data_IF_338185416802
#
_entry.id   IF_338185416802
#
_cell.length_a   1.000
_cell.length_b   1.000
_cell.length_c   1.000
_cell.angle_alpha   90.00
_cell.angle_beta   90.00
_cell.angle_gamma   90.00
#
_symmetry.space_group_name_H-M   'P 1'
#
loop_
_entity.id
_entity.type
_entity.pdbx_description
1 polymer ?
#
# COMPACT_ATOMS: atom_id res chain seq x y z
N UNK A 1 2.60 -21.37 42.82
CA UNK A 1 3.64 -20.59 41.77
C UNK A 1 3.20 -21.40 40.69
N UNK A 2 2.99 -20.35 39.50
CA UNK A 2 2.62 -21.29 38.16
C UNK A 2 1.80 -20.19 37.42
N UNK A 3 1.28 -19.60 37.00
CA UNK A 3 0.43 -18.78 35.87
C UNK A 3 1.41 -19.58 34.54
N UNK A 4 0.66 -20.09 34.26
CA UNK A 4 0.25 -20.49 32.72
C UNK A 4 0.70 -19.33 31.76
N UNK A 5 0.91 -18.13 31.09
CA UNK A 5 0.67 -17.54 30.49
C UNK A 5 0.83 -18.17 29.06
N UNK A 6 0.09 -18.12 28.55
CA UNK A 6 -0.38 -18.49 26.88
C UNK A 6 0.04 -17.84 26.25
N UNK A 7 0.95 -17.80 25.39
CA UNK A 7 1.67 -16.54 23.94
C UNK A 7 0.87 -17.07 23.18
N UNK A 8 -0.15 -16.39 23.09
CA UNK A 8 -1.28 -16.62 22.15
C UNK A 8 -1.64 -14.38 21.72
N UNK A 9 -0.05 -13.83 20.95
CA UNK A 9 -0.47 -13.09 20.03
C UNK A 9 0.95 -12.66 19.60
N UNK A 10 1.75 -13.53 18.29
CA UNK A 10 2.30 -13.15 17.29
C UNK A 10 1.64 -11.83 17.25
N UNK A 11 2.33 -10.58 17.83
CA UNK A 11 2.37 -9.08 17.34
C UNK A 11 2.72 -8.98 15.50
N UNK A 12 1.35 -9.09 14.97
CA UNK A 12 1.24 -8.71 13.92
C UNK A 12 0.49 -7.36 13.44
N UNK A 13 1.88 -6.59 13.16
CA UNK A 13 1.52 -5.35 12.40
C UNK A 13 -0.31 -5.13 11.67
N UNK A 14 -1.16 -3.94 12.00
CA UNK A 14 -2.19 -4.31 11.02
C UNK A 14 -2.05 -3.72 9.92
N UNK A 15 -0.93 -3.35 9.30
CA UNK A 15 -0.90 -3.17 7.94
C UNK A 15 0.46 -3.54 7.85
N UNK A 16 0.87 -4.01 6.58
CA UNK A 16 2.20 -5.06 6.00
C UNK A 16 2.29 -4.31 4.50
N UNK A 17 3.72 -3.77 4.39
CA UNK A 17 3.72 -3.63 2.93
C UNK A 17 5.16 -4.31 2.55
N UNK A 18 4.78 -4.95 1.13
CA UNK A 18 5.66 -6.01 0.60
C UNK A 18 6.39 -4.95 -0.44
N UNK A 19 7.00 -4.96 -1.01
CA UNK A 19 7.88 -3.77 -1.80
C UNK A 19 8.51 -4.76 -2.54
N UNK A 20 8.37 -4.88 -4.30
CA UNK A 20 8.80 -5.81 -5.07
C UNK A 20 9.29 -4.97 -6.15
N UNK A 21 11.00 -5.87 -6.65
CA UNK A 21 11.53 -4.99 -7.73
C UNK A 21 12.00 -5.70 -8.54
N UNK A 22 10.82 -6.51 -9.21
CA UNK A 22 10.88 -7.34 -10.21
C UNK A 22 11.70 -7.34 -11.50
N UNK A 23 11.42 -5.81 -12.11
CA UNK A 23 12.11 -5.33 -13.61
C UNK A 23 12.11 -3.63 -13.09
N UNK A 24 13.77 -3.68 -12.43
CA UNK A 24 14.11 -2.58 -12.26
C UNK A 24 14.40 -1.49 -13.05
N UNK A 25 14.86 -2.55 -14.36
CA UNK A 25 15.34 -1.99 -15.67
C UNK A 25 13.98 -0.80 -16.46
N UNK A 26 12.74 -1.17 -16.11
CA UNK A 26 11.36 -0.09 -16.26
C UNK A 26 10.79 0.68 -15.39
N UNK A 27 11.52 1.01 -14.33
CA UNK A 27 11.58 1.67 -13.40
C UNK A 27 9.91 1.56 -12.63
N UNK A 28 10.00 0.06 -12.38
CA UNK A 28 8.62 0.19 -12.10
C UNK A 28 8.82 -0.78 -10.90
N UNK A 29 7.59 -0.21 -9.56
CA UNK A 29 8.10 -1.44 -8.66
C UNK A 29 6.82 -1.58 -8.32
N UNK A 30 6.31 -3.30 -7.99
CA UNK A 30 5.25 -3.95 -7.40
C UNK A 30 5.09 -3.31 -5.73
N UNK A 31 3.90 -3.29 -5.67
CA UNK A 31 3.58 -2.72 -3.69
C UNK A 31 2.36 -3.39 -3.28
N UNK A 32 2.57 -4.47 -2.49
CA UNK A 32 1.55 -5.36 -1.84
C UNK A 32 1.52 -4.44 -0.55
N UNK A 33 0.14 -4.42 -0.17
CA UNK A 33 -0.32 -3.74 0.99
C UNK A 33 -1.49 -4.92 1.77
N UNK A 34 -0.98 -5.32 2.68
CA UNK A 34 -2.40 -6.25 3.72
C UNK A 34 -2.87 -5.11 4.63
N UNK A 35 -4.18 -4.80 4.86
CA UNK A 35 -4.27 -4.81 5.60
C UNK A 35 -4.98 -5.54 6.38
N UNK A 36 -5.28 -5.73 7.50
CA UNK A 36 -5.86 -6.86 8.54
C UNK A 36 -6.47 -5.95 9.77
N UNK A 37 -7.71 -6.82 10.72
CA UNK A 37 -8.21 -6.35 10.81
C UNK A 37 -9.54 -4.99 10.68
N UNK A 38 -9.90 -5.26 9.54
CA UNK A 38 -10.80 -4.49 8.45
C UNK A 38 -12.04 -4.36 9.14
N UNK A 39 -12.04 -2.99 10.06
CA UNK A 39 -13.94 -3.32 10.60
C UNK A 39 -14.53 -2.30 9.71
N UNK A 40 -15.52 -2.04 9.63
CA UNK A 40 -17.03 -1.72 8.21
C UNK A 40 -17.09 -1.98 7.00
N UNK A 41 -17.77 -1.31 6.25
CA UNK A 41 -18.42 -2.09 4.72
C UNK A 41 -16.75 -0.95 4.19
N UNK A 42 -16.38 -0.24 4.17
CA UNK A 42 -15.77 0.02 3.31
C UNK A 42 -14.22 0.75 3.88
N UNK A 43 -13.35 0.79 3.19
CA UNK A 43 -11.94 1.78 4.07
C UNK A 43 -11.37 2.64 2.56
N UNK A 44 -11.01 3.79 3.05
CA UNK A 44 -10.06 4.99 2.38
C UNK A 44 -8.57 4.38 2.43
N UNK A 45 -7.71 4.53 1.11
CA UNK A 45 -6.52 4.03 1.41
C UNK A 45 -6.15 5.98 0.53
N UNK A 46 -4.89 6.38 1.09
CA UNK A 46 -4.79 7.35 0.53
C UNK A 46 -3.24 7.72 0.67
N UNK A 47 -2.50 8.61 -0.71
CA UNK A 47 -1.30 8.37 -0.38
C UNK A 47 -0.75 10.12 -0.21
N UNK A 48 0.25 9.82 0.74
CA UNK A 48 0.66 11.78 1.11
C UNK A 48 1.31 12.53 0.30
N UNK A 49 0.73 13.48 0.36
CA UNK A 49 1.14 14.76 -0.96
C UNK A 49 2.64 15.43 -0.22
N UNK A 50 2.84 15.31 0.17
CA UNK A 50 4.40 15.77 1.16
C UNK A 50 4.83 14.84 1.94
N UNK A 51 6.46 15.24 1.94
CA UNK A 51 7.71 14.52 3.02
C UNK A 51 8.50 15.31 4.38
N UNK A 52 8.78 15.07 4.93
CA UNK A 52 9.20 15.93 6.24
C UNK A 52 10.30 16.29 5.70
N UNK A 53 11.19 17.90 5.56
CA UNK A 53 11.98 18.68 5.02
C UNK A 53 11.71 19.01 4.08
N UNK A 54 10.47 18.85 3.19
CA UNK A 54 10.12 19.67 1.93
C UNK A 54 9.18 20.06 1.77
N UNK A 55 8.81 20.90 2.21
CA UNK A 55 7.68 22.00 2.08
C UNK A 55 6.76 22.48 0.97
N UNK A 56 6.97 21.85 0.00
CA UNK A 56 6.45 21.53 -0.82
C UNK A 56 4.75 20.61 -1.37
N UNK A 57 4.00 21.00 -2.19
CA UNK A 57 2.81 19.82 -2.55
C UNK A 57 3.61 19.10 -3.35
N UNK A 58 3.75 18.09 -3.31
CA UNK A 58 4.14 16.74 -4.11
C UNK A 58 2.92 15.98 -4.45
N UNK A 59 3.43 15.18 -5.64
CA UNK A 59 2.52 14.24 -6.70
C UNK A 59 3.09 12.71 -6.69
N UNK A 60 3.18 12.19 -5.34
CA UNK A 60 3.13 10.54 -5.27
C UNK A 60 2.25 9.63 -5.91
N UNK A 61 1.27 10.12 -5.97
CA UNK A 61 -0.04 9.18 -6.89
C UNK A 61 -0.06 9.35 -8.28
N UNK A 62 0.57 10.81 -8.78
CA UNK A 62 0.59 10.60 -10.07
C UNK A 62 1.66 9.14 -10.98
N UNK A 63 2.47 8.52 -10.54
CA UNK A 63 2.58 7.59 -11.30
C UNK A 63 2.56 6.39 -10.89
N UNK A 64 1.57 6.13 -9.52
CA UNK A 64 0.45 5.14 -9.24
C UNK A 64 -0.08 4.40 -10.26
N UNK A 65 -0.47 3.31 -10.55
CA UNK A 65 -0.85 2.14 -11.53
C UNK A 65 -1.42 1.24 -11.14
N UNK A 66 -2.24 0.77 -11.84
CA UNK A 66 -3.29 -1.13 -11.58
C UNK A 66 -3.67 -1.24 -10.56
N UNK A 67 -4.31 0.24 -9.80
CA UNK A 67 -4.40 -0.22 -8.34
C UNK A 67 -5.83 -1.47 -8.17
N UNK A 68 -5.48 -2.71 -7.37
CA UNK A 68 -6.49 -3.51 -6.88
C UNK A 68 -6.89 -3.54 -5.80
N UNK A 69 -7.67 -4.56 -5.49
CA UNK A 69 -7.89 -4.50 -3.78
C UNK A 69 -8.71 -6.08 -4.13
N UNK A 70 -8.30 -7.31 -3.22
CA UNK A 70 -9.03 -8.52 -2.95
C UNK A 70 -8.70 -8.69 -1.65
N UNK A 71 -9.77 -10.02 -1.13
CA UNK A 71 -10.10 -10.41 0.07
C UNK A 71 -8.64 -10.87 0.27
N UNK A 72 -9.06 -11.63 1.17
CA UNK A 72 -7.75 -12.69 1.80
C UNK A 72 -7.90 -14.09 0.89
N UNK A 73 -9.61 -14.42 0.79
CA UNK A 73 -9.50 -15.33 -0.48
C UNK A 73 -9.82 -15.22 -2.05
N UNK A 74 -8.76 -14.01 -1.97
CA UNK A 74 -8.78 -13.54 -3.83
C UNK A 74 -10.24 -13.52 -4.04
N UNK A 75 -11.25 -13.03 -3.40
CA UNK A 75 -12.59 -12.26 -4.39
C UNK A 75 -12.15 -10.36 -4.42
N UNK A 76 -12.09 -9.96 -5.75
CA UNK A 76 -12.01 -8.58 -6.36
C UNK A 76 -12.88 -7.79 -5.43
N UNK A 77 -12.71 -6.78 -5.17
CA UNK A 77 -12.83 -5.56 -3.96
C UNK A 77 -13.71 -4.78 -5.07
N UNK A 78 -14.70 -4.22 -5.10
CA UNK A 78 -14.68 -2.63 -5.55
C UNK A 78 -13.90 -1.24 -5.33
N UNK A 79 -13.38 -0.71 -5.93
CA UNK A 79 -12.52 0.37 -5.85
C UNK A 79 -12.49 1.52 -6.74
N UNK A 80 -12.46 2.92 -6.06
CA UNK A 80 -12.89 4.02 -6.52
C UNK A 80 -11.88 5.40 -6.42
N UNK A 81 -11.51 5.49 -7.12
CA UNK A 81 -9.96 6.96 -6.74
C UNK A 81 -11.59 7.80 -6.53
N UNK A 82 -11.17 8.71 -5.14
CA UNK A 82 -12.02 9.38 -4.82
C UNK A 82 -11.71 10.99 -5.49
N UNK A 83 -10.57 11.24 -4.73
CA UNK A 83 -9.75 12.51 -4.90
C UNK A 83 -8.33 12.26 -5.91
N UNK A 84 -7.35 12.88 -6.02
CA UNK A 84 -5.95 12.80 -6.61
C UNK A 84 -5.27 11.55 -6.29
N UNK A 85 -5.53 11.29 -4.82
CA UNK A 85 -4.41 11.13 -3.84
C UNK A 85 -5.18 9.36 -2.81
N UNK A 86 -6.64 9.50 -2.82
CA UNK A 86 -7.62 8.53 -1.76
C UNK A 86 -8.26 7.86 -3.29
N UNK A 87 -8.45 6.49 -2.52
CA UNK A 87 -8.52 5.34 -3.23
C UNK A 87 -9.76 4.82 -2.24
N UNK A 88 -10.70 4.56 -2.32
CA UNK A 88 -12.17 3.89 -1.95
C UNK A 88 -12.43 2.68 -2.00
N UNK A 89 -12.14 1.91 -0.94
CA UNK A 89 -12.38 0.23 -1.17
C UNK A 89 -13.64 -0.19 -0.66
N UNK A 90 -14.87 -0.62 -1.15
CA UNK A 90 -16.01 -1.56 -0.67
C UNK A 90 -15.13 -3.18 -0.06
N UNK A 91 -15.39 -3.07 1.40
CA UNK A 91 -14.85 -4.05 1.86
C UNK A 91 -15.96 -5.58 2.15
N UNK A 92 -17.55 -5.27 2.04
CA UNK A 92 -18.32 -5.60 2.47
C UNK A 92 -18.30 -6.81 3.96
N UNK A 93 -17.79 -5.94 4.36
CA UNK A 93 -16.69 -6.77 5.90
C UNK A 93 -15.80 -7.75 5.99
N UNK A 94 -15.09 -7.79 4.41
CA UNK A 94 -14.05 -8.47 4.97
C UNK A 94 -13.06 -8.26 6.14
N UNK A 95 -12.61 -9.41 6.89
CA UNK A 95 -11.37 -8.51 8.17
C UNK A 95 -10.23 -8.34 7.33
N UNK A 96 -9.73 -8.77 6.62
CA UNK A 96 -8.54 -8.57 5.51
C UNK A 96 -8.41 -8.50 4.04
N UNK A 97 -7.65 -7.07 3.75
CA UNK A 97 -7.97 -6.82 2.41
C UNK A 97 -6.41 -6.51 2.10
N UNK A 98 -6.08 -7.14 0.76
CA UNK A 98 -4.94 -6.79 0.14
C UNK A 98 -5.07 -5.91 -1.02
N UNK A 99 -4.31 -4.96 -0.61
CA UNK A 99 -4.45 -4.18 -2.18
C UNK A 99 -2.87 -4.11 -2.84
N UNK A 100 -3.07 -4.03 -4.58
CA UNK A 100 -2.05 -4.20 -5.08
C UNK A 100 -1.80 -2.92 -6.07
N UNK A 101 -0.70 -2.52 -6.24
CA UNK A 101 -0.44 -1.15 -7.11
C UNK A 101 0.83 -0.95 -6.88
N UNK A 102 1.04 -0.52 -8.68
CA UNK A 102 2.57 -0.09 -9.56
C UNK A 102 2.75 1.03 -9.15
N UNK A 103 3.94 1.38 -8.85
CA UNK A 103 4.95 2.95 -8.58
C UNK A 103 5.63 3.28 -9.98
N UNK A 104 5.76 4.12 -10.62
CA UNK A 104 6.78 4.23 -12.03
C UNK A 104 7.59 5.25 -11.14
N UNK A 105 8.81 4.80 -10.77
CA UNK A 105 9.79 5.39 -9.75
C UNK A 105 10.90 5.67 -10.84
N UNK A 106 10.55 6.68 -11.59
CA UNK A 106 11.61 7.91 -12.19
C UNK A 106 11.52 9.60 -12.23
N UNK A 107 11.73 9.83 -11.12
CA UNK A 107 11.53 11.07 -10.20
C UNK A 107 13.17 11.13 -9.41
N UNK A 108 14.38 11.01 -10.10
CA UNK A 108 15.59 11.44 -9.12
C UNK A 108 15.28 12.98 -8.60
N UNK A 109 14.49 13.83 -9.53
CA UNK A 109 14.92 15.39 -9.61
C UNK A 109 14.27 15.83 -8.05
N UNK A 110 13.13 14.72 -7.85
CA UNK A 110 12.17 15.15 -6.84
C UNK A 110 12.49 13.98 -5.31
N UNK A 111 13.51 13.69 -5.40
CA UNK A 111 14.54 12.78 -4.45
C UNK A 111 13.06 11.64 -3.85
N UNK A 112 11.82 11.69 -4.88
CA UNK A 112 10.79 10.77 -4.04
C UNK A 112 10.73 9.38 -4.33
N UNK A 113 11.14 8.92 -5.52
CA UNK A 113 11.38 7.49 -6.11
C UNK A 113 12.13 7.77 -7.45
N UNK A 114 13.05 6.85 -7.34
CA UNK A 114 14.33 6.10 -7.99
C UNK A 114 14.40 4.64 -8.29
N UNK A 115 14.05 3.67 -9.28
CA UNK A 115 14.81 2.97 -9.06
C UNK A 115 14.92 2.49 -10.79
N UNK A 116 16.45 2.02 -10.70
CA UNK A 116 17.18 1.58 -12.34
C UNK A 116 17.91 0.24 -11.82
N UNK A 117 18.98 -0.04 -13.21
CA UNK A 117 19.48 -1.08 -12.65
C UNK A 117 21.08 -0.93 -11.85
N UNK A 118 21.22 0.24 -11.37
CA UNK A 118 22.12 0.48 -10.53
C UNK A 118 22.02 1.05 -9.38
N UNK A 119 21.08 1.18 -9.32
CA UNK A 119 20.72 1.83 -7.87
C UNK A 119 19.10 1.67 -7.48
N UNK A 120 19.00 1.33 -6.17
CA UNK A 120 17.00 1.27 -5.75
C UNK A 120 16.71 2.37 -4.72
#
# INVERSE_FOLDING_TARGET
MSLAMRVEDTERWPIEYTVSLNAPQTQMVDIRMVIRNVAGPMIDVAMPVWRPGRYQVLDPAGGVRDVRAVTSAGRSLPIVKTDKTTWHITTGGAEEVTVTYRVYANSLGDRTRHVDDTHA
#
